data_IF_375541249937
#
_entry.id   IF_375541249937
#
_cell.length_a   1.000
_cell.length_b   1.000
_cell.length_c   1.000
_cell.angle_alpha   90.00
_cell.angle_beta   90.00
_cell.angle_gamma   90.00
#
_symmetry.space_group_name_H-M   'P 1'
#
loop_
_entity.id
_entity.type
_entity.pdbx_description
1 polymer ?
#
# COMPACT_ATOMS: atom_id res chain seq x y z
N UNK A 1 -11.19 7.34 -0.91
CA UNK A 1 -10.27 8.31 -1.30
C UNK A 1 -9.74 9.05 0.05
N UNK A 2 -10.66 9.36 0.45
CA UNK A 2 -9.92 10.03 2.33
C UNK A 2 -9.25 9.01 2.77
N UNK A 3 -9.69 7.72 2.91
CA UNK A 3 -8.53 6.84 3.53
C UNK A 3 -7.23 6.90 3.30
N UNK A 4 -7.13 7.06 1.74
CA UNK A 4 -5.63 7.52 0.95
C UNK A 4 -4.86 8.62 1.33
N UNK A 5 -5.88 9.50 1.39
CA UNK A 5 -5.10 10.74 1.92
C UNK A 5 -4.99 11.09 3.33
N UNK A 6 -5.69 10.24 4.38
CA UNK A 6 -5.16 10.64 5.12
C UNK A 6 -3.82 9.39 5.40
N UNK A 7 -3.94 8.10 4.69
CA UNK A 7 -2.86 6.85 4.81
C UNK A 7 -1.69 7.70 4.65
N UNK A 8 -1.28 8.57 3.47
CA UNK A 8 -0.33 9.25 2.64
C UNK A 8 0.36 10.50 3.56
N UNK A 9 -0.86 11.40 4.14
CA UNK A 9 -0.66 12.37 5.31
C UNK A 9 0.06 11.77 6.74
N UNK A 10 -0.22 10.81 6.91
CA UNK A 10 0.35 9.45 7.79
C UNK A 10 1.78 9.48 7.45
N UNK A 11 1.63 8.52 6.70
CA UNK A 11 2.99 8.26 6.19
C UNK A 11 4.11 9.32 6.20
N UNK A 12 3.55 10.49 5.67
CA UNK A 12 4.73 11.64 5.50
C UNK A 12 4.85 12.19 6.77
N UNK A 13 4.02 12.51 7.59
CA UNK A 13 4.43 12.79 8.79
C UNK A 13 5.07 12.04 9.80
N UNK A 14 4.76 10.71 9.54
CA UNK A 14 5.55 9.44 10.40
C UNK A 14 7.54 9.71 9.87
N UNK A 15 7.22 9.66 8.19
CA UNK A 15 8.51 9.62 7.58
C UNK A 15 9.54 10.71 7.70
N UNK A 16 9.18 12.48 8.14
CA UNK A 16 9.47 13.35 8.57
C UNK A 16 9.78 13.16 9.78
N UNK A 17 9.21 12.70 11.29
CA UNK A 17 9.65 12.52 12.28
C UNK A 17 10.66 11.48 12.16
N UNK A 18 10.90 10.42 11.42
CA UNK A 18 12.26 9.38 11.35
C UNK A 18 12.91 9.89 10.99
N UNK A 19 13.53 10.67 9.70
CA UNK A 19 14.40 11.25 9.21
C UNK A 19 14.70 12.46 10.24
N UNK A 20 14.36 13.40 11.68
CA UNK A 20 14.81 14.05 12.40
C UNK A 20 15.34 12.84 13.46
N UNK A 21 14.43 11.69 14.06
CA UNK A 21 15.26 11.11 15.11
C UNK A 21 16.15 10.19 14.35
N UNK A 22 15.62 9.21 13.66
CA UNK A 22 16.61 8.05 13.34
C UNK A 22 17.55 8.39 12.37
N UNK A 23 19.17 8.67 13.04
CA UNK A 23 20.07 8.54 12.25
C UNK A 23 20.90 7.48 11.19
N UNK A 24 20.43 6.41 11.84
CA UNK A 24 20.84 5.00 10.94
C UNK A 24 19.55 4.66 10.11
N UNK A 25 18.69 5.35 9.90
CA UNK A 25 17.61 4.86 8.68
C UNK A 25 17.90 5.39 7.28
N UNK A 26 18.79 4.42 6.50
CA UNK A 26 18.99 4.79 5.20
C UNK A 26 17.74 5.42 4.31
N UNK A 27 16.11 5.15 4.12
CA UNK A 27 15.72 5.08 4.12
C UNK A 27 13.99 5.59 4.54
N UNK A 28 14.47 6.24 6.01
CA UNK A 28 13.04 6.53 6.68
C UNK A 28 11.54 7.08 5.95
N UNK A 29 11.45 7.34 4.92
CA UNK A 29 10.07 7.66 4.10
C UNK A 29 9.53 6.37 3.47
N UNK A 30 10.71 5.61 3.52
CA UNK A 30 9.88 3.88 3.02
C UNK A 30 9.40 2.95 4.05
N UNK A 31 10.54 3.28 4.98
CA UNK A 31 9.96 2.39 6.31
C UNK A 31 8.94 2.85 6.84
N UNK A 32 8.57 3.79 6.89
CA UNK A 32 7.31 4.46 7.33
C UNK A 32 5.95 4.63 6.53
N UNK A 33 6.84 4.22 5.33
CA UNK A 33 5.09 3.85 4.01
C UNK A 33 4.88 2.56 3.89
N UNK A 34 5.71 1.72 4.55
CA UNK A 34 5.54 0.37 4.45
C UNK A 34 4.78 -0.18 6.17
N UNK A 35 5.51 0.98 6.74
CA UNK A 35 4.47 0.85 8.54
C UNK A 35 3.43 1.02 8.52
N UNK A 36 3.27 2.37 7.81
CA UNK A 36 1.74 2.56 7.63
C UNK A 36 0.46 1.65 6.96
N UNK A 37 1.50 1.36 5.52
CA UNK A 37 0.51 0.43 4.85
C UNK A 37 0.01 -0.85 5.56
N UNK A 38 1.21 -0.93 6.23
CA UNK A 38 0.72 -2.66 6.96
C UNK A 38 -0.21 -2.59 7.89
N UNK A 39 -0.43 -1.63 8.53
CA UNK A 39 -1.19 -1.22 9.68
C UNK A 39 -2.87 -0.65 8.69
N UNK A 40 -2.96 -0.33 7.68
CA UNK A 40 -3.86 -0.37 6.88
C UNK A 40 -4.39 -1.30 6.46
N UNK A 41 -3.65 -2.13 6.19
CA UNK A 41 -4.10 -3.78 5.42
C UNK A 41 -5.01 -4.01 6.36
N UNK A 42 -4.59 -4.21 7.35
CA UNK A 42 -4.60 -5.52 8.87
C UNK A 42 -6.12 -4.90 9.05
N UNK A 43 -6.19 -3.14 9.21
CA UNK A 43 -7.59 -2.96 9.75
C UNK A 43 -8.44 -2.57 8.49
N UNK A 44 -8.39 -3.00 6.85
CA UNK A 44 -8.92 -3.31 6.35
C UNK A 44 -9.45 -4.77 5.52
N UNK A 45 -8.77 -5.44 6.06
CA UNK A 45 -9.02 -6.85 6.32
C UNK A 45 -10.05 -7.17 7.40
N UNK A 46 -10.05 -6.44 8.41
CA UNK A 46 -10.91 -6.35 9.78
C UNK A 46 -12.09 -5.50 9.39
N UNK A 47 -12.34 -4.93 8.85
CA UNK A 47 -13.42 -4.15 7.91
C UNK A 47 -14.07 -4.99 7.05
N UNK A 48 -13.43 -5.78 6.67
CA UNK A 48 -14.39 -6.38 4.94
C UNK A 48 -14.61 -5.29 4.24
N UNK A 49 -13.78 -4.14 3.90
CA UNK A 49 -14.64 -3.22 3.12
C UNK A 49 -13.97 -3.69 1.37
N UNK A 50 -14.90 -4.58 0.70
CA UNK A 50 -14.44 -5.20 -0.46
C UNK A 50 -14.63 -4.00 -1.75
N UNK A 51 -14.53 -3.08 -1.40
CA UNK A 51 -13.99 -1.89 -2.56
C UNK A 51 -12.63 -1.45 -2.36
N UNK A 52 -11.92 -2.61 -1.66
CA UNK A 52 -10.56 -2.32 -1.27
C UNK A 52 -9.40 -2.45 -2.58
N UNK A 53 -9.78 -3.43 -3.39
CA UNK A 53 -8.70 -4.12 -4.39
C UNK A 53 -8.44 -2.74 -5.31
N UNK A 54 -9.22 -1.83 -5.61
CA UNK A 54 -8.45 -0.51 -6.40
C UNK A 54 -7.46 0.77 -5.42
N UNK A 55 -7.68 0.42 -4.11
CA UNK A 55 -6.59 1.29 -3.65
C UNK A 55 -5.09 0.05 -3.44
N UNK A 56 -5.34 -0.86 -3.61
CA UNK A 56 -4.01 -1.59 -3.13
C UNK A 56 -3.41 -1.45 -4.66
N UNK A 57 -4.30 -1.36 -5.53
CA UNK A 57 -3.78 -1.32 -6.84
C UNK A 57 -2.84 0.13 -7.22
N UNK A 58 -3.43 1.34 -7.06
CA UNK A 58 -2.97 2.83 -6.71
C UNK A 58 -1.89 2.67 -5.62
N UNK A 59 -1.88 2.33 -4.80
CA UNK A 59 -0.80 1.97 -3.67
C UNK A 59 0.43 1.51 -4.00
N UNK A 60 0.19 0.43 -4.28
CA UNK A 60 1.26 -0.60 -4.93
C UNK A 60 1.98 -0.17 -6.31
N UNK A 61 0.95 0.37 -7.21
CA UNK A 61 2.10 1.66 -8.55
C UNK A 61 2.90 2.42 -7.84
N UNK A 62 1.95 3.73 -6.77
CA UNK A 62 3.25 4.55 -6.49
C UNK A 62 5.15 3.88 -5.64
N UNK A 63 4.53 3.00 -4.67
CA UNK A 63 5.36 2.11 -4.18
C UNK A 63 6.48 1.50 -5.45
N UNK A 64 5.73 0.62 -6.45
CA UNK A 64 6.70 0.05 -8.01
C UNK A 64 7.41 1.67 -8.43
N UNK A 65 6.78 2.86 -8.36
CA UNK A 65 7.94 3.32 -8.99
C UNK A 65 8.84 4.51 -8.19
N UNK A 66 8.67 4.28 -6.90
CA UNK A 66 9.52 4.96 -5.67
C UNK A 66 10.65 3.76 -5.89
N UNK A 67 10.65 2.23 -5.47
CA UNK A 67 11.56 1.79 -5.74
C UNK A 67 12.40 1.71 -7.47
N UNK A 68 11.27 1.58 -8.21
CA UNK A 68 12.23 1.48 -9.38
C UNK A 68 13.44 3.05 -9.45
N UNK A 69 12.88 4.33 -8.73
CA UNK A 69 14.03 5.41 -8.99
C UNK A 69 14.87 4.72 -8.22
N UNK A 70 14.58 4.40 -6.95
CA UNK A 70 15.92 3.82 -5.88
C UNK A 70 16.91 2.83 -6.09
N UNK A 71 16.37 1.81 -7.45
CA UNK A 71 17.21 0.69 -7.81
C UNK A 71 17.18 -0.54 -7.13
N UNK A 72 15.94 -0.72 -6.38
CA UNK A 72 15.50 -1.38 -5.65
C UNK A 72 14.79 -2.49 -6.44
N UNK A 73 15.08 -3.18 -7.16
CA UNK A 73 14.31 -4.11 -8.05
C UNK A 73 13.49 -5.07 -7.30
N UNK A 74 14.00 -5.46 -6.58
CA UNK A 74 13.58 -6.98 -5.81
C UNK A 74 12.55 -6.71 -5.00
N UNK A 75 12.44 -5.47 -4.30
CA UNK A 75 10.93 -4.81 -3.62
C UNK A 75 10.29 -4.27 -5.20
N UNK A 76 10.29 -3.68 -5.97
CA UNK A 76 9.74 -3.10 -6.64
C UNK A 76 8.30 -4.37 -7.44
N UNK A 77 9.86 -5.95 -7.57
CA UNK A 77 8.80 -6.91 -8.17
C UNK A 77 7.97 -7.31 -7.07
N UNK A 78 8.14 -7.63 -5.70
CA UNK A 78 7.33 -7.96 -4.92
C UNK A 78 6.12 -7.26 -4.96
N UNK A 79 6.17 -5.83 -4.73
CA UNK A 79 4.94 -4.93 -4.72
C UNK A 79 4.31 -5.42 -6.38
N UNK A 80 4.80 -5.61 -7.83
CA UNK A 80 4.23 -5.85 -8.49
C UNK A 80 3.30 -7.31 -8.42
N UNK A 81 3.85 -8.35 -8.14
CA UNK A 81 2.96 -9.26 -7.22
C UNK A 81 1.90 -8.70 -7.03
N UNK A 82 1.97 -7.93 -5.62
CA UNK A 82 0.46 -7.58 -4.86
C UNK A 82 -0.18 -6.91 -5.85
N UNK A 83 0.04 -5.96 -6.71
CA UNK A 83 -1.00 -5.58 -8.00
C UNK A 83 -1.64 -7.10 -8.64
N UNK A 84 -1.51 -7.92 -8.65
CA UNK A 84 -1.74 -8.70 -9.72
C UNK A 84 -2.84 -9.62 -8.60
N UNK A 85 -1.99 -9.96 -7.41
CA UNK A 85 -3.43 -10.66 -6.46
C UNK A 85 -4.32 -9.42 -6.42
N UNK A 86 -4.62 -7.99 -6.07
CA UNK A 86 -5.16 -7.29 -6.33
C UNK A 86 -6.18 -7.14 -6.77
N UNK A 87 -5.45 -6.70 -8.24
CA UNK A 87 -6.68 -7.60 -9.30
C UNK A 87 -7.57 -8.97 -9.74
N UNK A 88 -6.70 -9.87 -9.33
CA UNK A 88 -7.77 -11.14 -8.79
C UNK A 88 -8.77 -10.69 -7.70
N UNK A 89 -8.29 -10.33 -6.76
CA UNK A 89 -9.42 -10.09 -5.57
C UNK A 89 -10.08 -9.04 -5.97
N UNK A 90 -10.37 -7.95 -6.96
CA UNK A 90 -11.64 -7.70 -6.86
C UNK A 90 -12.23 -8.10 -8.63
N UNK A 91 -11.28 -9.36 -9.59
CA UNK A 91 -12.03 -9.89 -10.34
C UNK A 91 -13.27 -10.75 -9.06
N UNK A 92 -12.51 -11.61 -8.60
CA UNK A 92 -13.02 -12.50 -7.85
C UNK A 92 -14.12 -12.13 -6.91
N UNK A 93 -14.14 -10.75 -6.38
CA UNK A 93 -15.03 -9.79 -5.78
C UNK A 93 -16.41 -10.12 -6.82
N UNK A 94 -16.64 -9.23 -7.99
CA UNK A 94 -17.30 -8.89 -9.18
C UNK A 94 -18.49 -10.20 -9.25
N UNK A 95 -17.36 -11.52 -9.59
CA UNK A 95 -18.14 -12.34 -9.70
C UNK A 95 -19.13 -12.88 -8.46
N UNK A 96 -18.62 -12.93 -7.12
CA UNK A 96 -19.51 -12.88 -6.16
C UNK A 96 -20.53 -12.56 -5.91
N UNK A 97 -20.79 -10.78 -5.88
CA UNK A 97 -22.05 -10.06 -6.25
C UNK A 97 -22.80 -10.48 -7.09
N UNK A 98 -22.50 -10.68 -8.34
CA UNK A 98 -23.24 -11.50 -9.37
C UNK A 98 -23.53 -12.63 -9.06
N UNK A 99 -23.47 -13.36 -8.30
CA UNK A 99 -24.16 -14.71 -7.93
C UNK A 99 -24.88 -14.76 -6.79
N UNK A 100 -25.24 -13.42 -5.81
CA UNK A 100 -25.91 -13.14 -4.64
C UNK A 100 -27.19 -12.57 -5.14
N UNK A 101 -27.53 -12.34 -6.39
CA UNK A 101 -28.52 -11.83 -6.92
C UNK A 101 -29.57 -13.16 -7.90
#
# INVERSE_FOLDING_TARGET
>A
LFIIFIGAIITFIIGFILTEYVEDSEQPILDSLTTVFSVFASYMVAKKVLGNWLYWIVIDSLIIYLYYIQGEFILALQFLVYIIIAVYGYFSWIQRMKTND
#
